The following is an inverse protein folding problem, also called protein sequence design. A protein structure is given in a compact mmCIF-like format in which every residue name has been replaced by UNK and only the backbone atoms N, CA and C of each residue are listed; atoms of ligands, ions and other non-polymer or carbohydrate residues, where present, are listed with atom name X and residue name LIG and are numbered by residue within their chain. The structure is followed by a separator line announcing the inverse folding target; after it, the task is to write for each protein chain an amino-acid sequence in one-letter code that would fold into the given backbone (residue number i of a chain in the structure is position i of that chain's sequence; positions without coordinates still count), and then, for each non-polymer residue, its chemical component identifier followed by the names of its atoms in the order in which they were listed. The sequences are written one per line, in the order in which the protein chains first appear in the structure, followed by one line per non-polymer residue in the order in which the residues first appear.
data_IF_015947487869
#
_entry.id   IF_015947487869
#
_cell.length_a   1.000
_cell.length_b   1.000
_cell.length_c   1.000
_cell.angle_alpha   90.00
_cell.angle_beta   90.00
_cell.angle_gamma   90.00
#
_symmetry.space_group_name_H-M   'P 1'
#
loop_
_entity.id
_entity.type
_entity.pdbx_description
1 polymer ?
#
# COMPACT_ATOMS: atom_id res chain seq x y z
N UNK A 1 3.55 -17.48 -13.40
CA UNK A 1 2.79 -17.24 -12.55
C UNK A 1 2.20 -15.82 -13.47
N UNK A 2 2.32 -14.71 -13.69
CA UNK A 2 2.23 -13.59 -14.80
C UNK A 2 1.36 -14.65 -15.83
N UNK A 3 1.83 -15.15 -16.39
CA UNK A 3 1.14 -15.90 -17.93
C UNK A 3 -0.36 -16.27 -17.39
N UNK A 4 -0.14 -17.00 -16.43
CA UNK A 4 -1.44 -17.89 -16.40
C UNK A 4 -2.39 -17.18 -15.84
N UNK A 5 -2.43 -15.40 -15.10
CA UNK A 5 -3.44 -14.82 -14.93
C UNK A 5 -3.77 -13.83 -15.94
N UNK A 6 -2.73 -13.63 -16.81
CA UNK A 6 -3.54 -13.43 -18.14
C UNK A 6 -4.27 -14.00 -19.11
N UNK A 7 -3.75 -15.58 -18.88
CA UNK A 7 -4.67 -16.79 -19.66
C UNK A 7 -6.10 -16.73 -19.04
N UNK A 8 -6.34 -16.55 -17.61
CA UNK A 8 -7.95 -16.64 -16.88
C UNK A 8 -8.47 -15.45 -16.93
N UNK A 9 -7.74 -14.62 -17.05
CA UNK A 9 -8.04 -13.37 -17.69
C UNK A 9 -9.14 -13.07 -18.76
N UNK A 10 -8.54 -13.44 -19.79
CA UNK A 10 -8.61 -13.61 -21.21
C UNK A 10 -9.71 -14.38 -21.29
N UNK A 11 -9.56 -15.85 -20.70
CA UNK A 11 -10.52 -16.82 -20.96
C UNK A 11 -12.16 -15.67 -19.54
N UNK A 12 -12.28 -15.64 -19.07
CA UNK A 12 -13.34 -15.15 -18.28
C UNK A 12 -13.78 -13.50 -19.13
N UNK A 13 -13.12 -12.72 -19.45
CA UNK A 13 -13.38 -11.88 -20.38
C UNK A 13 -14.06 -12.29 -21.73
N UNK A 14 -14.05 -13.71 -22.16
CA UNK A 14 -14.59 -14.51 -23.30
C UNK A 14 -16.20 -15.18 -22.96
N UNK A 15 -15.89 -15.61 -21.59
CA UNK A 15 -16.85 -16.50 -21.01
C UNK A 15 -18.28 -15.73 -20.30
N UNK A 16 -17.60 -14.26 -19.67
CA UNK A 16 -18.24 -13.90 -18.66
C UNK A 16 -17.98 -12.40 -19.01
N UNK A 17 -18.33 -11.75 -20.18
CA UNK A 17 -17.69 -9.94 -20.42
C UNK A 17 -18.01 -9.40 -19.12
N UNK A 18 -19.51 -9.55 -18.85
CA UNK A 18 -19.97 -8.27 -17.51
C UNK A 18 -19.18 -8.42 -16.54
N UNK A 19 -19.06 -9.50 -16.07
CA UNK A 19 -18.21 -9.92 -14.51
C UNK A 19 -16.99 -9.47 -14.90
N UNK A 20 -16.00 -9.85 -16.27
CA UNK A 20 -14.33 -9.32 -15.97
C UNK A 20 -14.10 -8.28 -16.12
N UNK A 21 -15.29 -7.09 -16.79
CA UNK A 21 -15.59 -5.52 -16.91
C UNK A 21 -15.53 -4.94 -14.97
N UNK A 22 -16.66 -6.05 -14.27
CA UNK A 22 -16.93 -5.32 -12.91
C UNK A 22 -15.33 -5.27 -12.35
N UNK A 23 -14.55 -6.72 -12.21
CA UNK A 23 -13.69 -6.86 -11.49
C UNK A 23 -12.46 -6.09 -12.07
N UNK A 24 -12.49 -5.54 -13.40
CA UNK A 24 -11.14 -4.63 -14.11
C UNK A 24 -11.64 -3.55 -13.39
N UNK A 25 -13.18 -2.57 -12.93
CA UNK A 25 -13.73 -1.57 -12.94
C UNK A 25 -13.16 -1.31 -11.18
N UNK A 26 -13.60 -2.61 -10.03
CA UNK A 26 -12.95 -2.71 -9.52
C UNK A 26 -11.08 -2.83 -8.54
N UNK A 27 -10.73 -3.16 -9.68
CA UNK A 27 -9.16 -2.94 -9.57
C UNK A 27 -8.86 -1.54 -9.60
N UNK A 28 -9.47 -1.19 -10.72
CA UNK A 28 -8.58 0.36 -10.80
C UNK A 28 -9.35 1.21 -9.43
N UNK A 29 -10.31 1.06 -9.47
CA UNK A 29 -11.13 1.72 -8.03
C UNK A 29 -9.93 1.86 -7.17
N UNK A 30 -9.72 0.57 -6.79
CA UNK A 30 -8.65 0.26 -5.15
C UNK A 30 -7.41 0.93 -5.52
N UNK A 31 -6.87 0.41 -6.68
CA UNK A 31 -5.24 0.96 -7.23
C UNK A 31 -5.64 3.02 -7.75
N UNK A 32 -6.45 3.50 -7.84
CA UNK A 32 -6.65 4.63 -7.46
C UNK A 32 -6.88 4.98 -6.41
N UNK A 33 -7.39 4.69 -5.51
CA UNK A 33 -7.75 4.76 -3.51
C UNK A 33 -6.64 4.73 -3.51
N UNK A 34 -5.73 3.43 -3.25
CA UNK A 34 -4.25 3.51 -2.96
C UNK A 34 -3.75 4.61 -3.27
N UNK A 35 -3.58 5.22 -4.44
CA UNK A 35 -2.75 6.17 -5.28
C UNK A 35 -3.37 7.73 -4.38
N UNK A 36 -4.26 7.60 -4.45
CA UNK A 36 -4.89 8.51 -3.14
C UNK A 36 -4.76 8.78 -1.87
N UNK A 37 -4.83 8.13 -0.93
CA UNK A 37 -4.12 7.72 0.09
C UNK A 37 -2.64 7.76 0.30
N UNK A 38 -1.40 7.55 -0.82
CA UNK A 38 -0.56 7.82 -0.29
C UNK A 38 0.42 8.84 -0.83
N UNK A 39 -0.75 9.68 -1.41
CA UNK A 39 -0.47 11.15 -2.23
C UNK A 39 -0.80 12.14 -0.88
N UNK A 40 -1.80 11.93 -0.15
CA UNK A 40 -2.61 12.51 1.39
C UNK A 40 -1.45 12.30 2.42
N UNK A 41 -0.82 11.08 2.70
CA UNK A 41 -0.19 10.71 3.53
C UNK A 41 1.52 11.49 2.98
N UNK A 42 2.11 11.79 1.98
CA UNK A 42 3.11 12.47 1.42
C UNK A 42 2.81 13.82 1.68
N UNK A 43 2.08 14.49 1.83
CA UNK A 43 1.44 15.55 1.96
C UNK A 43 1.50 15.98 3.32
N UNK A 44 0.92 15.04 4.29
CA UNK A 44 0.43 14.93 6.13
C UNK A 44 2.30 15.05 6.16
N UNK A 45 3.05 14.09 5.47
CA UNK A 45 4.63 14.26 6.13
C UNK A 45 5.04 15.33 5.97
N UNK A 46 4.91 16.32 4.83
CA UNK A 46 5.79 17.21 4.46
C UNK A 46 5.51 18.67 5.63
N UNK A 47 4.24 18.76 5.80
CA UNK A 47 3.62 19.32 6.47
C UNK A 47 4.32 18.99 8.49
N UNK A 48 3.68 17.66 8.45
CA UNK A 48 5.01 17.30 9.97
C UNK A 48 5.90 17.85 10.14
N UNK A 49 7.04 17.99 8.76
CA UNK A 49 8.17 17.93 8.75
C UNK A 49 8.73 19.72 9.10
N UNK A 50 7.92 20.25 8.14
CA UNK A 50 7.80 21.64 8.33
C UNK A 50 7.45 22.02 9.63
N UNK A 51 6.73 21.65 10.29
CA UNK A 51 5.98 22.12 11.80
C UNK A 51 7.45 21.85 12.76
N UNK A 52 8.12 20.83 12.51
CA UNK A 52 8.93 20.68 12.96
C UNK A 52 10.89 21.35 12.76
N UNK A 53 10.65 22.42 11.38
CA UNK A 53 11.68 23.15 10.95
C UNK A 53 12.76 22.53 10.03
N UNK A 54 11.94 21.44 9.71
CA UNK A 54 13.11 20.41 9.03
C UNK A 54 12.82 19.96 7.56
N UNK A 55 13.62 19.81 6.86
CA UNK A 55 13.78 20.07 5.25
C UNK A 55 12.97 18.34 5.29
N UNK A 56 12.08 18.50 3.87
CA UNK A 56 11.50 16.97 3.61
C UNK A 56 12.36 16.24 2.13
N UNK A 57 13.39 15.41 2.44
CA UNK A 57 13.83 14.67 1.04
C UNK A 57 12.86 13.73 0.30
N UNK A 58 13.11 13.01 -0.95
CA UNK A 58 12.78 12.12 -1.09
C UNK A 58 12.65 11.09 -0.52
N UNK A 59 13.42 10.20 -0.04
CA UNK A 59 14.43 8.96 0.66
C UNK A 59 13.05 9.15 2.05
N UNK A 60 12.70 10.14 2.19
CA UNK A 60 11.59 10.41 4.06
C UNK A 60 10.21 9.65 2.88
N UNK A 61 9.95 10.04 1.88
CA UNK A 61 8.48 9.40 1.63
C UNK A 61 8.74 8.38 1.46
N UNK A 62 9.69 7.54 0.69
CA UNK A 62 9.98 6.24 0.54
C UNK A 62 10.43 5.62 1.72
N UNK A 63 10.75 6.15 2.86
CA UNK A 63 10.94 5.07 4.49
C UNK A 63 9.26 5.36 4.76
N UNK A 64 8.38 5.94 4.28
CA UNK A 64 6.74 6.09 5.29
C UNK A 64 6.39 5.06 4.19
N UNK A 65 6.80 4.87 2.65
CA UNK A 65 6.36 4.07 2.60
C UNK A 65 6.88 2.11 2.68
N UNK A 66 7.73 2.26 3.14
CA UNK A 66 8.62 0.50 3.48
C UNK A 66 7.95 0.69 4.78
N UNK A 67 7.56 1.54 5.82
CA UNK A 67 7.19 0.97 7.00
C UNK A 67 6.02 0.58 7.06
N UNK A 68 4.96 0.91 5.84
CA UNK A 68 3.63 0.01 5.48
C UNK A 68 3.48 -0.83 4.60
N UNK A 69 4.31 -0.96 3.67
CA UNK A 69 4.44 -2.22 3.41
C UNK A 69 5.13 -3.35 4.55
N UNK A 70 6.18 -2.77 4.94
CA UNK A 70 6.62 -4.36 6.09
C UNK A 70 5.63 -4.79 7.42
N UNK A 71 4.70 -3.43 7.48
CA UNK A 71 3.40 -4.07 8.38
C UNK A 71 2.38 -4.64 7.48
N UNK A 72 2.33 -4.57 6.27
CA UNK A 72 1.48 -5.02 5.33
C UNK A 72 2.05 -6.76 5.06
N UNK A 73 2.69 -6.84 4.58
CA UNK A 73 3.35 -7.95 4.33
C UNK A 73 4.20 -8.91 5.22
N UNK A 74 4.19 -8.62 6.57
CA UNK A 74 4.70 -9.29 8.12
C UNK A 74 6.44 -9.20 7.82
N UNK A 75 6.82 -8.97 6.68
CA UNK A 75 8.11 -9.14 6.55
C UNK A 75 9.24 -7.95 5.97
N UNK A 76 10.89 -8.13 5.78
CA UNK A 76 11.00 -7.28 5.30
C UNK A 76 10.69 -6.91 3.56
N UNK A 77 11.01 -5.82 2.97
CA UNK A 77 10.53 -6.70 1.30
C UNK A 77 11.62 -7.01 0.65
N UNK A 78 12.91 -6.86 1.15
CA UNK A 78 14.14 -7.46 0.29
C UNK A 78 13.47 -8.90 0.53
N UNK A 79 13.08 -9.47 1.42
CA UNK A 79 12.73 -11.10 1.56
C UNK A 79 11.53 -11.04 0.93
N UNK A 80 10.62 -10.39 0.89
CA UNK A 80 9.26 -10.83 0.00
C UNK A 80 9.61 -10.48 -1.43
N UNK A 81 10.37 -10.01 -1.85
CA UNK A 81 10.98 -9.91 -3.34
C UNK A 81 11.53 -11.06 -3.62
N UNK A 82 12.70 -11.87 -3.01
CA UNK A 82 13.19 -13.16 -3.42
C UNK A 82 12.09 -14.05 -3.46
N UNK A 83 10.98 -14.24 -2.31
CA UNK A 83 10.27 -15.05 -2.30
C UNK A 83 9.28 -15.20 -3.65
N UNK A 84 8.98 -13.83 -4.21
CA UNK A 84 8.12 -13.49 -5.54
C UNK A 84 9.10 -13.32 -6.28
N UNK A 85 10.61 -14.20 -6.92
CA UNK A 85 11.13 -13.90 -7.99
C UNK A 85 11.44 -12.64 -8.45
N UNK A 86 11.01 -10.93 -7.71
CA UNK A 86 10.58 -9.64 -7.98
C UNK A 86 12.38 -9.59 -8.13
N UNK A 87 12.65 -9.38 -9.28
CA UNK A 87 14.49 -8.84 -9.59
C UNK A 87 14.76 -7.30 -9.23
N UNK A 88 14.23 -6.35 -10.48
CA UNK A 88 13.48 -5.05 -10.38
C UNK A 88 12.16 -4.54 -11.05
N UNK A 89 11.30 -4.56 -9.90
CA UNK A 89 10.28 -3.80 -10.65
C UNK A 89 10.24 -2.52 -9.98
N UNK A 90 9.90 -1.39 -10.56
CA UNK A 90 9.62 -0.12 -9.78
C UNK A 90 8.56 0.19 -9.03
N UNK A 91 7.41 -0.45 -9.69
CA UNK A 91 6.28 -0.43 -9.26
C UNK A 91 6.12 -1.25 -8.38
N UNK A 92 6.60 -1.85 -6.60
CA UNK A 92 5.73 -2.64 -6.26
C UNK A 92 4.77 -3.32 -5.76
N UNK A 93 3.90 -2.29 -5.78
CA UNK A 93 2.27 -2.42 -5.78
C UNK A 93 1.71 -2.76 -6.66
N UNK A 94 2.57 -3.08 -7.99
CA UNK A 94 1.96 -4.19 -8.99
C UNK A 94 1.67 -5.52 -8.80
N UNK A 95 2.38 -5.87 -7.75
CA UNK A 95 2.81 -7.12 -7.39
C UNK A 95 1.52 -7.38 -6.41
N UNK A 96 0.66 -6.55 -5.22
CA UNK A 96 -0.06 -6.89 -4.67
C UNK A 96 -1.14 -7.73 -4.78
N UNK A 97 -1.96 -8.15 -4.25
CA UNK A 97 -3.39 -8.53 -4.43
C UNK A 97 -4.25 -7.57 -3.74
N UNK A 98 -5.39 -7.86 -3.89
CA UNK A 98 -6.68 -6.66 -3.21
C UNK A 98 -6.55 -6.67 -2.01
N UNK A 99 -6.59 -7.58 -1.37
CA UNK A 99 -6.33 -7.37 0.27
C UNK A 99 -4.75 -6.70 0.74
N UNK A 100 -4.11 -7.24 0.38
CA UNK A 100 -2.54 -6.23 0.77
C UNK A 100 -3.18 -4.73 -0.29
N UNK A 101 -3.27 -4.40 -1.03
CA UNK A 101 -3.68 -2.86 -1.71
C UNK A 101 -4.92 -2.36 -0.45
N UNK A 102 -5.59 -2.85 0.15
CA UNK A 102 -6.49 -1.92 0.75
C UNK A 102 -6.15 -2.35 2.26
N UNK A 103 -5.13 -3.13 2.89
CA UNK A 103 -4.56 -2.68 3.90
C UNK A 103 -3.58 -1.98 4.11
N UNK A 104 -3.03 -1.57 2.64
CA UNK A 104 -1.87 0.02 2.50
C UNK A 104 -2.59 0.63 2.58
N UNK A 105 -3.53 1.18 1.54
CA UNK A 105 -4.28 1.96 1.76
C UNK A 105 -5.34 2.54 2.90
N UNK A 106 -5.64 1.71 3.86
CA UNK A 106 -5.99 2.06 5.05
C UNK A 106 -4.80 2.49 5.94
N UNK A 107 -3.28 2.00 5.95
CA UNK A 107 -2.46 2.16 6.65
C UNK A 107 -1.86 3.81 6.24
N UNK A 108 -1.63 4.14 4.99
CA UNK A 108 -1.39 5.29 4.58
C UNK A 108 -2.32 6.53 4.93
N UNK A 109 -3.72 6.35 4.84
CA UNK A 109 -4.86 7.17 5.70
C UNK A 109 -4.52 7.44 7.37
N UNK A 110 -4.28 6.50 7.76
CA UNK A 110 -4.07 6.18 9.08
C UNK A 110 -2.90 6.74 9.60
N UNK A 111 -1.70 6.64 8.44
CA UNK A 111 -0.03 7.53 8.98
C UNK A 111 -0.58 9.01 8.74
N UNK A 112 -1.19 9.20 7.41
CA UNK A 112 -1.29 10.59 7.83
C UNK A 112 -2.40 11.19 8.65
N UNK A 113 -3.32 10.84 8.79
CA UNK A 113 -3.87 11.55 10.51
C UNK A 113 -2.83 11.45 11.44
N UNK A 114 -2.27 10.21 11.95
CA UNK A 114 -0.81 10.76 13.00
C UNK A 114 0.00 11.28 12.98
N UNK A 115 0.49 11.60 11.60
CA UNK A 115 1.66 12.57 10.92
C UNK A 115 0.91 14.21 11.32
N UNK A 116 -0.29 14.47 11.10
CA UNK A 116 -1.34 15.45 11.93
C UNK A 116 -1.39 15.59 13.18
N UNK A 117 -1.51 14.50 14.01
CA UNK A 117 -1.59 14.25 15.48
C UNK A 117 -0.46 14.42 16.12
N UNK A 118 1.03 14.77 14.99
CA UNK A 118 2.55 15.19 15.21
C UNK A 118 2.84 14.07 16.14
N UNK A 119 2.63 13.26 15.90
CA UNK A 119 2.92 11.78 16.68
C UNK A 119 4.44 10.94 16.35
N UNK A 120 5.27 10.58 17.03
CA UNK A 120 7.16 10.72 16.95
C UNK A 120 6.66 8.98 16.31
N UNK A 121 7.16 8.88 15.43
CA UNK A 121 7.84 7.73 14.02
C UNK A 121 7.85 6.26 14.85
N UNK A 122 8.09 6.00 16.29
CA UNK A 122 7.73 4.89 17.76
C UNK A 122 6.90 4.73 18.09
N UNK A 123 6.23 5.88 17.98
CA UNK A 123 4.56 5.79 18.41
C UNK A 123 3.62 5.43 17.14
N UNK A 124 4.01 6.09 16.10
CA UNK A 124 3.59 5.81 14.71
C UNK A 124 3.18 4.72 14.10
N UNK A 125 4.66 3.58 13.83
CA UNK A 125 4.92 2.43 14.23
C UNK A 125 3.93 1.19 15.12
N UNK A 126 3.86 1.58 15.99
CA UNK A 126 3.69 0.45 17.48
C UNK A 126 1.62 0.49 16.74
N UNK A 127 1.14 2.20 16.57
CA UNK A 127 -0.44 2.10 16.85
C UNK A 127 -0.57 1.69 15.48
N UNK A 128 0.01 1.90 14.39
CA UNK A 128 -0.57 0.82 12.76
C UNK A 128 -0.21 -0.31 12.81
N UNK A 129 1.25 -0.65 13.81
CA UNK A 129 0.75 -2.67 13.81
C UNK A 129 -0.65 -2.65 14.46
N UNK A 130 -1.32 -1.95 15.65
CA UNK A 130 -2.31 -2.09 16.52
C UNK A 130 -3.51 -1.80 15.27
N UNK A 131 -3.71 -0.85 14.80
CA UNK A 131 -4.67 -0.62 14.02
C UNK A 131 -4.69 -1.38 12.75
N UNK A 132 -4.02 -1.68 12.28
CA UNK A 132 -3.96 -3.61 10.95
C UNK A 132 -4.46 -4.20 11.44
N UNK A 133 -3.97 -4.65 12.83
CA UNK A 133 -4.94 -6.28 13.38
C UNK A 133 -6.10 -5.56 14.12
N UNK A 134 -6.10 -4.65 14.64
CA UNK A 134 -7.66 -4.71 15.06
C UNK A 134 -8.23 -4.49 14.18
N UNK A 135 -8.07 -4.06 12.66
CA UNK A 135 -9.25 -4.32 11.50
C UNK A 135 -9.32 -5.27 10.70
N UNK A 136 -8.65 -6.16 11.10
CA UNK A 136 -8.04 -7.35 10.01
C UNK A 136 -7.72 -8.64 10.90
N UNK A 137 -7.99 -8.36 12.06
CA UNK A 137 -8.31 -9.64 12.56
C UNK A 137 -9.21 -10.90 12.02
N UNK A 138 -8.66 -12.10 11.53
CA UNK A 138 -9.65 -13.24 11.06
C UNK A 138 -9.76 -12.91 9.91
N UNK A 139 -9.71 -12.05 8.94
CA UNK A 139 -9.76 -12.05 7.23
C UNK A 139 -8.91 -13.23 6.74
#
# INVERSE_FOLDING_TARGET
ARQYFIQCEEALSQIAPSVAEELRKQWLIERQATKTAYQRMCDALYKHRQRQGKITNPCHYSNEANLINRLVLDMPLVKWKQANNITDDKDLRSHFNAEQLSKVEYLENANGFLLDDNQPFDVRKAKLKAMLNNRFIGA
#
